data_IF_866182502175
#
_entry.id   IF_866182502175
#
_cell.length_a   1.000
_cell.length_b   1.000
_cell.length_c   1.000
_cell.angle_alpha   90.00
_cell.angle_beta   90.00
_cell.angle_gamma   90.00
#
_symmetry.space_group_name_H-M   'P 1'
#
loop_
_entity.id
_entity.type
_entity.pdbx_description
1 polymer ?
#
# COMPACT_ATOMS: atom_id res chain seq x y z
N UNK A 1 35.84 -16.78 -10.80
CA UNK A 1 35.97 -16.68 -9.08
C UNK A 1 35.56 -15.26 -9.03
N UNK A 2 34.09 -15.20 -8.42
CA UNK A 2 34.03 -14.09 -7.53
C UNK A 2 34.29 -12.86 -7.38
N UNK A 3 34.20 -12.23 -8.40
CA UNK A 3 33.48 -10.29 -7.82
C UNK A 3 31.80 -10.74 -7.65
N UNK A 4 32.06 -10.73 -6.11
CA UNK A 4 30.73 -10.93 -5.61
C UNK A 4 30.16 -9.45 -5.18
N UNK A 5 29.04 -9.02 -5.68
CA UNK A 5 27.92 -8.18 -5.23
C UNK A 5 28.36 -6.79 -4.50
N UNK A 6 28.49 -5.78 -4.60
CA UNK A 6 28.94 -4.74 -3.93
C UNK A 6 27.38 -3.55 -4.59
N UNK A 7 26.41 -4.11 -5.43
CA UNK A 7 25.02 -3.16 -5.85
C UNK A 7 23.70 -3.26 -5.15
N UNK A 8 23.70 -3.91 -3.54
CA UNK A 8 22.64 -4.20 -3.06
C UNK A 8 22.29 -3.39 -1.89
N UNK A 9 23.00 -2.08 -2.28
CA UNK A 9 22.88 -0.92 -0.85
C UNK A 9 22.93 0.59 -0.92
N UNK A 10 22.92 0.50 -2.54
CA UNK A 10 22.82 2.14 -2.58
C UNK A 10 21.43 3.06 -2.73
N UNK A 11 20.68 2.04 -2.77
CA UNK A 11 19.43 3.03 -1.88
C UNK A 11 18.71 3.52 -0.88
N UNK A 12 20.38 2.72 0.43
CA UNK A 12 19.97 3.28 1.88
C UNK A 12 20.84 4.84 1.54
N UNK A 13 21.91 4.65 0.27
CA UNK A 13 23.14 6.29 1.11
C UNK A 13 22.14 7.33 0.36
N UNK A 14 21.71 7.02 -0.57
CA UNK A 14 20.72 8.70 -0.94
C UNK A 14 19.72 9.28 0.51
N UNK A 15 19.78 7.95 1.82
CA UNK A 15 19.20 8.82 3.00
C UNK A 15 19.96 9.59 4.07
N UNK A 16 21.28 9.55 4.07
CA UNK A 16 21.97 10.47 4.93
C UNK A 16 21.99 11.74 5.09
N UNK A 17 21.89 12.46 3.69
CA UNK A 17 23.27 13.12 3.83
C UNK A 17 22.18 14.57 3.77
N UNK A 18 20.51 14.67 4.24
CA UNK A 18 19.74 15.84 4.24
C UNK A 18 18.68 15.39 4.85
N UNK A 19 18.58 14.34 5.85
CA UNK A 19 17.24 14.25 6.72
C UNK A 19 17.56 15.58 7.55
N UNK A 20 15.99 15.74 6.99
CA UNK A 20 15.57 17.05 7.89
C UNK A 20 15.20 16.51 9.33
N UNK A 21 15.33 17.89 10.20
CA UNK A 21 15.48 17.34 11.77
C UNK A 21 14.22 17.00 12.02
N UNK A 22 13.44 16.42 12.06
CA UNK A 22 11.70 16.15 12.11
C UNK A 22 12.42 14.40 12.00
N UNK A 23 13.12 13.81 10.72
CA UNK A 23 13.55 12.71 10.67
C UNK A 23 14.66 11.85 11.52
N UNK A 24 15.12 12.92 11.31
CA UNK A 24 16.55 12.16 12.60
C UNK A 24 16.12 12.18 14.04
N UNK A 25 15.12 12.95 14.21
CA UNK A 25 13.87 12.73 15.84
C UNK A 25 13.89 11.26 15.97
N UNK A 26 13.01 11.45 14.57
CA UNK A 26 12.24 9.97 14.33
C UNK A 26 13.06 8.68 14.23
N UNK A 27 14.36 8.77 13.72
CA UNK A 27 15.07 7.36 13.76
C UNK A 27 16.13 7.66 15.27
N UNK A 28 15.90 8.72 15.82
CA UNK A 28 16.54 8.59 16.93
C UNK A 28 15.44 7.79 18.39
N UNK A 29 14.22 7.91 17.92
CA UNK A 29 13.20 7.39 19.00
C UNK A 29 13.13 5.89 18.62
N UNK A 30 13.35 5.70 16.71
CA UNK A 30 13.49 3.97 16.83
C UNK A 30 14.51 3.36 17.03
N UNK A 31 15.84 3.83 17.05
CA UNK A 31 17.13 3.41 17.93
C UNK A 31 17.17 3.28 19.38
N UNK A 32 16.20 3.97 20.05
CA UNK A 32 16.01 4.04 21.50
C UNK A 32 15.14 2.64 21.79
N UNK A 33 13.99 2.82 21.01
CA UNK A 33 13.03 1.15 21.05
C UNK A 33 13.86 0.37 20.49
N UNK A 34 14.94 -0.05 19.41
CA UNK A 34 15.38 -1.07 19.83
C UNK A 34 16.24 -1.72 20.22
N UNK A 35 17.14 -0.38 21.29
CA UNK A 35 17.93 -0.82 22.21
C UNK A 35 17.09 -0.80 23.96
N UNK A 36 16.06 -1.20 23.98
CA UNK A 36 14.92 -1.56 24.61
C UNK A 36 14.19 -2.83 24.08
N UNK A 37 14.87 -3.37 23.50
CA UNK A 37 14.55 -4.43 22.73
C UNK A 37 13.01 -4.65 22.59
N UNK A 38 12.10 -3.56 21.90
CA UNK A 38 10.76 -3.49 21.45
C UNK A 38 11.12 -4.20 20.01
N UNK A 39 9.59 -5.05 19.60
CA UNK A 39 9.40 -5.53 18.47
C UNK A 39 9.02 -4.06 17.69
N UNK A 40 9.60 -4.01 16.77
CA UNK A 40 9.46 -3.07 16.02
C UNK A 40 8.17 -3.04 14.08
N UNK A 41 8.61 -4.64 14.37
CA UNK A 41 7.73 -4.98 12.94
C UNK A 41 7.02 -6.85 13.29
N UNK A 42 6.00 -6.94 13.73
CA UNK A 42 5.58 -8.24 13.74
C UNK A 42 5.09 -9.41 12.86
N UNK A 43 5.27 -10.32 13.29
CA UNK A 43 5.00 -11.45 11.98
C UNK A 43 4.01 -11.34 11.66
N UNK A 44 2.76 -11.66 12.37
CA UNK A 44 1.68 -11.18 11.97
C UNK A 44 0.63 -10.86 13.59
N UNK A 45 -0.61 -10.38 12.76
CA UNK A 45 -1.81 -10.33 13.85
C UNK A 45 -2.94 -11.07 13.16
N UNK A 46 -3.94 -11.75 13.81
CA UNK A 46 -5.14 -11.96 13.26
C UNK A 46 -5.94 -10.90 13.75
N UNK A 47 -6.84 -9.87 12.78
CA UNK A 47 -7.69 -9.41 12.84
C UNK A 47 -9.36 -10.78 12.70
N UNK A 48 -10.49 -10.20 13.39
CA UNK A 48 -11.76 -10.54 13.67
C UNK A 48 -12.48 -9.90 12.54
N UNK A 49 -12.60 -8.60 12.81
CA UNK A 49 -13.15 -7.99 11.70
C UNK A 49 -12.63 -6.63 10.70
N UNK A 50 -12.88 -6.19 10.00
CA UNK A 50 -12.39 -4.93 9.10
C UNK A 50 -13.05 -3.86 9.71
N UNK A 51 -12.20 -2.67 9.36
CA UNK A 51 -13.01 -0.91 9.55
C UNK A 51 -14.03 -0.96 8.98
N UNK A 52 -14.64 -1.80 7.77
CA UNK A 52 -15.50 -1.32 6.57
C UNK A 52 -17.13 -2.23 7.34
N UNK A 53 -15.90 -3.85 7.87
CA UNK A 53 -17.24 -4.43 8.57
C UNK A 53 -18.09 -4.17 9.59
N UNK A 54 -16.78 -3.26 10.71
CA UNK A 54 -17.05 -2.68 11.69
C UNK A 54 -18.45 -1.82 11.61
N UNK A 55 -17.92 -0.70 10.63
CA UNK A 55 -19.30 0.43 10.93
C UNK A 55 -20.32 -0.12 9.86
N UNK A 56 -20.24 -1.18 9.16
CA UNK A 56 -21.86 -1.70 8.91
C UNK A 56 -22.49 -2.82 10.06
N UNK A 57 -21.26 -3.20 10.94
CA UNK A 57 -22.40 -4.10 12.45
C UNK A 57 -23.09 -3.17 12.99
N UNK A 58 -22.07 -1.98 13.15
CA UNK A 58 -22.40 -0.66 14.04
C UNK A 58 -23.25 0.18 13.89
N UNK A 59 -23.35 0.25 12.42
CA UNK A 59 -24.65 1.54 11.98
C UNK A 59 -25.84 1.75 12.62
N UNK A 60 -26.46 0.98 13.21
CA UNK A 60 -27.60 1.27 14.02
C UNK A 60 -27.37 1.21 15.52
N UNK A 61 -25.86 1.66 16.19
CA UNK A 61 -26.26 1.92 17.54
C UNK A 61 -26.36 3.35 17.89
N UNK A 62 -26.89 3.64 19.25
CA UNK A 62 -27.29 4.91 19.75
C UNK A 62 -26.14 5.50 20.21
N UNK A 63 -26.20 6.90 19.98
CA UNK A 63 -25.26 7.54 20.61
C UNK A 63 -24.77 7.67 22.15
N UNK A 64 -23.90 6.58 23.09
CA UNK A 64 -23.46 6.33 24.37
C UNK A 64 -23.54 5.22 24.40
N UNK A 65 -24.11 4.31 23.64
CA UNK A 65 -23.98 2.84 23.17
C UNK A 65 -22.95 2.44 23.36
N UNK A 66 -22.76 0.76 23.90
CA UNK A 66 -21.27 0.68 23.98
C UNK A 66 -21.81 -1.32 23.94
N UNK A 67 -21.36 -2.09 22.88
CA UNK A 67 -21.24 -3.54 22.80
C UNK A 67 -19.82 -4.30 23.31
N UNK A 68 -20.55 -5.04 23.68
CA UNK A 68 -19.59 -6.20 24.85
C UNK A 68 -18.94 -7.10 23.86
N UNK A 69 -18.94 -6.93 21.89
CA UNK A 69 -18.27 -7.82 21.09
C UNK A 69 -16.43 -7.42 21.96
N UNK A 70 -15.81 -8.82 22.05
CA UNK A 70 -14.24 -8.34 21.64
C UNK A 70 -13.99 -8.13 20.21
N UNK A 71 -13.54 -7.26 19.86
CA UNK A 71 -12.75 -7.13 18.33
C UNK A 71 -10.97 -6.98 18.16
N UNK A 72 -10.92 -7.22 17.47
CA UNK A 72 -9.56 -7.16 16.40
C UNK A 72 -9.31 -7.02 15.54
N UNK A 73 -8.78 -5.43 14.74
CA UNK A 73 -8.59 -4.95 13.94
C UNK A 73 -7.58 -4.39 13.89
N UNK A 74 -6.89 -4.13 12.81
CA UNK A 74 -5.65 -3.18 12.38
C UNK A 74 -5.40 -2.30 11.31
N UNK A 75 -4.79 -1.31 11.85
CA UNK A 75 -4.91 -0.07 10.32
C UNK A 75 -3.65 0.79 10.96
N UNK A 76 -3.58 1.65 9.98
CA UNK A 76 -2.89 2.76 10.11
C UNK A 76 -2.89 4.01 10.50
N UNK A 77 -2.56 4.23 11.80
CA UNK A 77 -2.39 5.50 12.44
C UNK A 77 -2.20 6.86 11.34
N UNK A 78 -3.21 7.71 11.32
CA UNK A 78 -3.54 8.40 10.60
C UNK A 78 -3.43 10.14 11.06
N UNK A 79 -4.04 9.73 12.62
CA UNK A 79 -4.27 10.83 13.80
C UNK A 79 -4.18 10.64 15.27
N UNK A 80 -2.79 11.28 15.76
CA UNK A 80 -3.23 11.10 16.95
C UNK A 80 -2.84 12.32 17.86
N UNK A 81 -4.22 12.08 19.06
CA UNK A 81 -4.41 13.36 20.08
C UNK A 81 -4.45 13.15 21.45
N UNK A 82 -3.06 13.55 22.23
CA UNK A 82 -2.93 13.37 23.59
C UNK A 82 -4.12 14.24 24.34
N UNK A 83 -4.63 13.59 25.43
CA UNK A 83 -5.62 14.27 26.46
C UNK A 83 -5.17 13.94 27.51
N UNK A 84 -4.09 14.45 28.65
CA UNK A 84 -3.29 14.06 29.75
C UNK A 84 -3.48 12.82 29.51
N UNK A 85 -4.57 11.43 30.49
CA UNK A 85 -4.67 10.38 30.50
C UNK A 85 -5.47 9.28 29.43
N UNK A 86 -5.79 10.43 28.42
CA UNK A 86 -6.64 9.34 27.70
C UNK A 86 -5.96 10.12 26.00
N UNK A 87 -6.20 9.40 25.33
CA UNK A 87 -5.72 9.63 24.00
C UNK A 87 -6.76 9.20 22.59
N UNK A 88 -6.69 10.13 22.00
CA UNK A 88 -7.66 9.95 20.42
C UNK A 88 -6.73 9.46 19.18
N UNK A 89 -7.38 7.99 18.91
CA UNK A 89 -6.33 8.24 17.45
C UNK A 89 -6.93 7.76 16.61
N UNK A 90 -7.24 7.97 15.21
CA UNK A 90 -7.82 7.96 14.09
C UNK A 90 -6.79 6.49 13.62
N UNK A 91 -7.23 5.34 13.12
CA UNK A 91 -6.63 4.41 12.41
C UNK A 91 -7.70 4.11 11.12
N UNK A 92 -6.95 4.15 9.84
CA UNK A 92 -7.05 3.80 8.79
C UNK A 92 -6.84 2.51 8.29
N UNK A 93 -7.73 1.23 8.15
CA UNK A 93 -7.62 -0.06 7.08
C UNK A 93 -8.74 0.49 5.63
N UNK A 94 -7.61 0.00 4.89
CA UNK A 94 -8.08 0.61 3.22
C UNK A 94 -8.40 1.92 2.68
N UNK A 95 -9.68 1.97 3.06
CA UNK A 95 -10.07 3.37 2.82
C UNK A 95 -11.05 3.47 3.51
N UNK A 96 -11.25 2.94 5.21
CA UNK A 96 -11.76 3.25 5.72
C UNK A 96 -11.17 3.37 7.06
N UNK A 97 -11.94 4.46 7.98
CA UNK A 97 -11.90 5.24 9.23
C UNK A 97 -12.12 4.64 10.80
N UNK A 98 -11.73 4.62 11.57
CA UNK A 98 -12.10 4.41 12.61
C UNK A 98 -11.41 4.81 13.72
N UNK A 99 -12.05 5.65 15.15
CA UNK A 99 -11.63 6.22 16.04
C UNK A 99 -11.02 5.43 17.21
N UNK A 100 -10.11 5.44 17.71
CA UNK A 100 -9.54 4.15 18.91
C UNK A 100 -9.39 5.33 19.89
N UNK A 101 -10.28 4.93 21.09
CA UNK A 101 -10.06 5.44 22.56
C UNK A 101 -9.51 5.19 22.88
N UNK A 102 -8.01 5.18 23.49
CA UNK A 102 -7.27 4.45 24.62
C UNK A 102 -7.14 5.00 25.98
N UNK A 103 -6.45 4.99 27.36
CA UNK A 103 -6.36 5.46 27.96
C UNK A 103 -5.72 4.83 29.15
N UNK A 104 -5.20 5.34 30.27
CA UNK A 104 -4.21 4.74 31.40
C UNK A 104 -5.30 3.51 32.51
N UNK A 105 -6.41 3.66 32.42
CA UNK A 105 -7.39 3.23 33.40
C UNK A 105 -7.57 1.46 32.22
N UNK A 106 -7.80 1.45 30.92
CA UNK A 106 -7.96 0.46 30.33
C UNK A 106 -6.96 -0.52 29.92
N UNK A 107 -5.61 -0.01 29.47
CA UNK A 107 -4.12 -0.60 29.08
C UNK A 107 -3.66 -0.66 30.39
N UNK A 108 -3.34 0.25 31.90
CA UNK A 108 -2.09 0.00 32.86
C UNK A 108 -0.86 1.31 31.68
N UNK A 109 -0.62 1.70 32.64
CA UNK A 109 0.58 3.13 32.71
C UNK A 109 1.40 2.60 31.79
N UNK A 110 2.03 1.29 31.80
CA UNK A 110 3.43 1.25 31.35
C UNK A 110 3.23 0.60 29.64
N UNK A 111 2.14 -0.01 29.12
CA UNK A 111 1.52 0.02 28.00
C UNK A 111 0.88 1.23 27.41
N UNK A 112 0.22 2.08 28.30
CA UNK A 112 -0.05 3.49 27.82
C UNK A 112 1.29 4.33 27.56
N UNK A 113 2.18 4.53 28.50
CA UNK A 113 3.59 5.00 27.92
C UNK A 113 4.38 4.61 26.76
N UNK A 114 4.33 3.01 26.30
CA UNK A 114 4.43 2.92 24.94
C UNK A 114 3.09 2.65 23.93
N UNK A 115 2.42 3.27 23.95
CA UNK A 115 1.48 3.84 23.05
C UNK A 115 1.36 5.06 23.09
N UNK A 116 1.95 6.34 23.89
CA UNK A 116 2.46 7.06 23.27
C UNK A 116 3.73 7.55 22.57
N UNK A 117 5.08 5.54 22.36
CA UNK A 117 5.76 6.18 21.35
C UNK A 117 5.58 5.72 20.20
N UNK A 118 4.04 5.71 19.77
CA UNK A 118 3.88 5.58 18.60
C UNK A 118 3.74 6.72 17.67
N UNK A 119 3.42 6.66 16.50
CA UNK A 119 3.50 8.33 15.54
C UNK A 119 2.61 7.56 14.40
N UNK A 120 2.35 8.92 13.52
CA UNK A 120 1.48 9.32 12.66
C UNK A 120 2.16 8.43 11.50
N UNK A 121 1.41 7.33 10.76
CA UNK A 121 2.22 6.35 9.96
C UNK A 121 2.22 4.84 10.05
N UNK A 122 2.65 4.87 11.30
CA UNK A 122 2.67 3.45 12.19
C UNK A 122 1.43 2.73 11.68
N UNK A 123 1.36 1.29 11.66
CA UNK A 123 0.60 0.31 11.67
C UNK A 123 0.65 -0.42 12.76
N UNK A 124 -0.53 -0.07 13.39
CA UNK A 124 -1.27 -1.25 14.71
C UNK A 124 -2.38 -2.33 14.46
N UNK A 125 -2.20 -3.14 15.53
CA UNK A 125 -3.47 -4.04 15.64
C UNK A 125 -3.90 -3.60 17.20
N UNK A 126 -5.02 -3.56 17.01
CA UNK A 126 -5.84 -3.44 18.28
C UNK A 126 -6.88 -4.18 18.93
N UNK A 127 -7.39 -4.39 20.11
CA UNK A 127 -8.43 -4.93 20.86
C UNK A 127 -8.94 -4.10 21.45
N UNK A 128 -10.22 -4.19 21.44
CA UNK A 128 -11.01 -4.00 22.14
C UNK A 128 -12.57 -3.94 21.77
N UNK A 129 -13.54 -2.98 22.49
CA UNK A 129 -14.94 -2.71 22.09
C UNK A 129 -15.60 -1.43 21.51
N UNK A 130 -16.32 -1.78 20.81
CA UNK A 130 -17.09 -0.46 19.94
C UNK A 130 -17.47 0.28 21.14
N UNK A 131 -18.21 1.48 20.76
CA UNK A 131 -19.40 2.34 21.26
C UNK A 131 -18.99 3.19 20.97
N UNK A 132 -20.20 4.35 20.57
CA UNK A 132 -21.22 5.51 20.14
C UNK A 132 -20.68 6.38 21.45
N UNK A 133 -19.56 7.45 20.59
CA UNK A 133 -19.20 8.58 21.81
C UNK A 133 -20.64 9.48 21.37
N UNK A 134 -20.77 10.17 22.55
CA UNK A 134 -21.87 10.87 22.83
C UNK A 134 -22.39 12.26 21.25
N UNK A 135 -21.13 12.18 20.69
CA UNK A 135 -21.15 13.37 19.73
C UNK A 135 -21.34 12.44 18.72
N UNK A 136 -21.62 11.15 18.60
CA UNK A 136 -21.88 10.33 17.52
C UNK A 136 -21.34 9.43 16.46
N UNK A 137 -20.20 9.39 17.30
CA UNK A 137 -18.49 9.02 16.27
C UNK A 137 -18.47 7.44 16.94
N UNK A 138 -18.91 6.88 16.26
CA UNK A 138 -17.87 5.34 16.47
C UNK A 138 -16.78 5.23 16.94
N UNK A 139 -16.34 4.63 17.95
CA UNK A 139 -15.00 4.28 18.34
C UNK A 139 -15.04 2.98 19.03
N UNK A 140 -13.34 2.55 18.99
CA UNK A 140 -12.80 1.43 19.97
C UNK A 140 -12.45 1.72 20.94
N UNK A 141 -12.41 0.92 22.36
CA UNK A 141 -12.44 1.24 23.57
C UNK A 141 -11.42 0.43 23.80
N UNK A 142 -10.08 0.58 23.63
CA UNK A 142 -8.30 0.18 23.44
C UNK A 142 -8.43 -1.03 24.89
N UNK A 143 -8.11 -2.07 24.82
CA UNK A 143 -8.07 -2.75 26.01
C UNK A 143 -6.38 -3.57 25.89
N UNK A 144 -6.37 -3.49 24.65
CA UNK A 144 -4.67 -3.49 24.16
C UNK A 144 -4.45 -3.06 22.34
N UNK A 145 -3.24 -3.55 22.32
CA UNK A 145 -3.11 -2.93 21.61
C UNK A 145 -1.12 -3.73 20.96
N UNK A 146 -0.76 -3.63 19.86
CA UNK A 146 0.31 -4.71 19.20
C UNK A 146 0.89 -3.69 17.91
N UNK A 147 1.94 -2.51 18.54
CA UNK A 147 2.85 -2.41 17.01
C UNK A 147 3.06 -3.60 16.01
N UNK A 148 2.82 -2.71 14.74
CA UNK A 148 2.50 -4.25 13.59
C UNK A 148 3.77 -3.64 12.30
N UNK A 149 4.12 -2.51 12.23
CA UNK A 149 5.38 -2.05 11.77
C UNK A 149 5.42 -0.24 11.82
N UNK A 150 6.91 -0.16 12.65
CA UNK A 150 6.96 0.89 12.85
C UNK A 150 7.13 2.07 11.37
N UNK A 151 7.00 3.20 11.52
CA UNK A 151 7.19 4.27 9.97
C UNK A 151 8.26 4.71 10.34
N UNK A 152 9.18 4.64 9.20
CA UNK A 152 10.17 5.36 9.30
C UNK A 152 10.56 6.52 8.45
N UNK A 153 9.19 6.90 7.73
CA UNK A 153 9.13 8.05 6.77
C UNK A 153 8.24 9.19 7.27
N UNK A 154 8.14 10.25 7.88
CA UNK A 154 7.46 11.22 8.05
C UNK A 154 6.07 10.88 6.74
N UNK A 155 4.92 11.29 7.10
CA UNK A 155 3.66 11.18 6.39
C UNK A 155 3.50 12.54 6.23
N UNK A 156 3.44 12.58 4.51
CA UNK A 156 2.57 14.02 4.09
C UNK A 156 1.77 14.60 4.66
N UNK A 157 1.33 15.42 5.01
CA UNK A 157 0.41 16.47 5.25
C UNK A 157 -0.56 16.31 4.19
N UNK A 158 -2.15 16.02 4.61
CA UNK A 158 -3.12 15.95 3.95
C UNK A 158 -3.62 17.28 2.90
N UNK A 159 -3.25 18.27 3.38
CA UNK A 159 -3.45 19.50 2.82
C UNK A 159 -2.35 20.60 1.95
N UNK A 160 -1.03 19.69 2.34
CA UNK A 160 -0.07 20.54 1.50
C UNK A 160 1.30 19.25 0.90
N UNK A 161 0.76 18.40 1.72
CA UNK A 161 2.13 17.56 1.38
C UNK A 161 2.47 16.69 0.39
N UNK A 162 1.43 16.60 -0.89
CA UNK A 162 1.82 15.58 -1.54
C UNK A 162 0.68 16.27 -3.17
N UNK A 163 0.32 17.40 -3.33
CA UNK A 163 0.23 17.95 -4.50
C UNK A 163 1.07 18.14 -5.57
N UNK A 164 2.01 17.87 -5.85
CA UNK A 164 3.13 17.89 -6.44
C UNK A 164 3.19 16.36 -7.73
N UNK A 165 2.66 16.67 -8.79
CA UNK A 165 1.85 15.95 -9.71
C UNK A 165 3.19 14.65 -10.17
N UNK A 166 4.56 15.64 -10.22
CA UNK A 166 5.78 14.81 -10.45
C UNK A 166 6.01 13.40 -9.07
N UNK A 167 6.31 14.43 -7.84
CA UNK A 167 5.99 13.71 -6.62
C UNK A 167 5.15 12.59 -6.52
N UNK A 168 3.94 12.63 -7.21
CA UNK A 168 2.58 12.07 -6.82
C UNK A 168 2.86 10.41 -7.56
N UNK A 169 3.62 10.96 -8.78
CA UNK A 169 4.00 9.54 -9.98
C UNK A 169 5.52 9.11 -9.33
N UNK A 170 6.01 8.78 -8.53
CA UNK A 170 7.71 9.10 -8.39
C UNK A 170 6.91 8.06 -6.80
N UNK A 171 5.93 8.39 -6.29
CA UNK A 171 6.11 7.65 -4.65
C UNK A 171 4.38 8.06 -4.80
N UNK A 172 4.07 6.85 -5.55
CA UNK A 172 2.23 6.12 -5.83
C UNK A 172 2.07 5.50 -4.84
N UNK A 173 2.84 5.10 -4.02
CA UNK A 173 2.17 4.38 -3.00
C UNK A 173 2.32 5.43 -1.41
N UNK A 174 2.80 6.75 -1.31
CA UNK A 174 2.34 7.09 -0.80
C UNK A 174 0.60 8.22 -1.27
N UNK A 175 0.77 8.51 -2.34
CA UNK A 175 -0.67 8.87 -3.17
C UNK A 175 -1.57 8.33 -2.54
N UNK A 176 -1.60 7.09 -2.78
CA UNK A 176 -2.86 6.15 -2.27
C UNK A 176 -3.02 6.39 -1.10
N UNK A 177 -2.45 6.98 -0.14
CA UNK A 177 -2.65 6.77 1.13
C UNK A 177 -3.57 8.51 1.32
N UNK A 178 -2.72 9.28 1.05
CA UNK A 178 -3.03 10.90 0.82
C UNK A 178 -4.62 10.80 0.20
N UNK A 179 -5.00 10.32 -1.12
CA UNK A 179 -5.65 10.69 -1.88
C UNK A 179 -6.25 9.40 -2.35
N UNK A 180 -7.53 9.14 -1.47
CA UNK A 180 -8.45 8.29 -1.73
C UNK A 180 -9.24 8.01 -3.34
N UNK A 181 -9.13 9.12 -4.06
CA UNK A 181 -9.42 8.77 -5.51
C UNK A 181 -8.87 8.32 -6.32
N UNK A 182 -7.46 8.43 -5.86
CA UNK A 182 -6.37 7.86 -6.70
C UNK A 182 -6.50 6.27 -7.09
N UNK A 183 -6.94 6.18 -5.31
CA UNK A 183 -7.32 4.25 -5.11
C UNK A 183 -8.18 4.38 -6.11
N UNK A 184 -9.31 4.56 -6.07
CA UNK A 184 -10.57 4.16 -7.08
C UNK A 184 -10.24 4.45 -8.34
N UNK A 185 -9.03 5.34 -9.19
CA UNK A 185 -9.08 5.29 -10.77
C UNK A 185 -8.61 4.01 -10.80
N UNK A 186 -7.10 3.55 -10.16
CA UNK A 186 -6.75 2.25 -10.07
C UNK A 186 -7.77 0.75 -10.05
N UNK A 187 -8.43 1.12 -8.71
CA UNK A 187 -10.00 -0.20 -8.95
C UNK A 187 -10.69 0.12 -10.14
N UNK A 188 -10.92 0.89 -10.71
CA UNK A 188 -11.17 1.10 -12.11
C UNK A 188 -10.90 0.72 -13.00
N UNK A 189 -9.40 1.15 -13.34
CA UNK A 189 -8.75 -0.02 -14.35
C UNK A 189 -8.84 -1.56 -14.43
N UNK A 190 -8.66 -1.75 -12.86
CA UNK A 190 -8.80 -3.60 -12.94
C UNK A 190 -9.89 -3.80 -13.88
N UNK A 191 -11.55 -3.34 -13.07
CA UNK A 191 -12.15 -3.51 -13.64
C UNK A 191 -12.26 -3.81 -15.03
N UNK A 192 -12.29 -2.92 -15.54
CA UNK A 192 -11.79 -1.87 -17.07
C UNK A 192 -11.25 -3.81 -17.89
N UNK A 193 -10.08 -3.70 -17.01
CA UNK A 193 -9.40 -5.05 -17.40
C UNK A 193 -9.76 -6.00 -17.58
N UNK A 194 -10.82 -6.79 -16.12
CA UNK A 194 -11.45 -7.70 -16.47
C UNK A 194 -12.27 -7.85 -17.29
N UNK A 195 -13.40 -6.60 -17.18
CA UNK A 195 -15.07 -6.54 -17.93
C UNK A 195 -14.02 -6.43 -19.59
N UNK A 196 -12.97 -6.26 -19.86
CA UNK A 196 -12.44 -6.83 -21.60
C UNK A 196 -12.13 -8.29 -21.42
N UNK A 197 -11.51 -8.66 -20.95
CA UNK A 197 -11.48 -10.21 -20.91
C UNK A 197 -12.94 -11.19 -20.82
N UNK A 198 -13.49 -10.73 -20.20
CA UNK A 198 -15.12 -11.00 -19.82
C UNK A 198 -15.05 -11.29 -21.55
N UNK A 199 -15.71 -9.91 -21.83
CA UNK A 199 -15.77 -9.90 -23.49
C UNK A 199 -15.64 -10.45 -24.41
N UNK A 200 -14.02 -10.70 -24.35
CA UNK A 200 -13.70 -11.01 -25.37
C UNK A 200 -13.33 -12.74 -25.21
N UNK A 201 -13.58 -13.28 -23.69
CA UNK A 201 -13.66 -14.94 -23.90
C UNK A 201 -15.14 -15.05 -23.96
N UNK A 202 -16.02 -14.32 -23.81
CA UNK A 202 -17.42 -14.70 -24.05
C UNK A 202 -17.75 -14.55 -25.60
N UNK A 203 -17.25 -13.82 -26.38
CA UNK A 203 -16.98 -13.86 -28.09
C UNK A 203 -15.86 -14.83 -28.30
N UNK A 204 -15.23 -16.07 -27.42
CA UNK A 204 -14.59 -17.11 -28.25
C UNK A 204 -13.25 -16.88 -28.60
N UNK A 205 -12.50 -15.12 -28.20
CA UNK A 205 -10.90 -15.05 -28.08
C UNK A 205 -10.09 -16.09 -27.31
N UNK A 206 -9.03 -16.33 -27.93
CA UNK A 206 -8.17 -17.07 -26.58
C UNK A 206 -7.01 -15.89 -26.31
N UNK A 207 -6.98 -15.92 -24.96
CA UNK A 207 -5.87 -15.18 -24.67
C UNK A 207 -4.99 -15.89 -24.78
N UNK A 208 -3.34 -14.99 -25.31
CA UNK A 208 -2.13 -15.69 -26.08
C UNK A 208 -0.90 -14.84 -24.92
N UNK A 209 0.00 -15.47 -24.52
CA UNK A 209 1.28 -14.48 -24.94
C UNK A 209 2.53 -14.28 -26.03
N UNK A 210 2.69 -13.19 -26.41
CA UNK A 210 3.89 -12.99 -27.84
C UNK A 210 4.95 -12.63 -27.15
N UNK A 211 6.22 -13.07 -27.94
CA UNK A 211 7.50 -12.55 -27.41
C UNK A 211 7.51 -10.86 -27.28
N UNK A 212 7.70 -10.33 -25.93
CA UNK A 212 8.46 -8.98 -25.78
C UNK A 212 10.12 -8.55 -26.48
N UNK A 213 10.18 -9.65 -26.41
CA UNK A 213 11.89 -9.49 -26.95
C UNK A 213 11.91 -10.04 -28.47
N UNK A 214 12.18 -8.79 -29.62
CA UNK A 214 11.95 -9.69 -30.52
C UNK A 214 13.61 -9.07 -31.42
N UNK A 215 13.94 -10.19 -32.50
CA UNK A 215 15.01 -9.61 -33.33
C UNK A 215 14.64 -8.43 -34.77
N UNK A 216 13.37 -8.46 -35.00
CA UNK A 216 12.93 -7.44 -35.56
C UNK A 216 12.04 -6.87 -34.88
N UNK A 217 11.67 -5.48 -34.61
CA UNK A 217 10.45 -4.71 -34.19
C UNK A 217 9.61 -4.29 -35.65
N UNK A 218 8.29 -4.64 -35.12
CA UNK A 218 7.40 -4.64 -35.83
C UNK A 218 5.58 -4.03 -35.90
N UNK A 219 5.01 -4.15 -36.41
CA UNK A 219 3.30 -3.88 -36.16
C UNK A 219 3.09 -2.64 -35.67
N UNK A 220 3.57 -1.68 -35.95
CA UNK A 220 3.70 -0.10 -35.56
C UNK A 220 4.91 0.33 -36.29
N UNK A 221 4.58 1.92 -36.61
CA UNK A 221 5.34 3.04 -36.57
C UNK A 221 5.76 3.58 -35.41
N UNK A 222 6.96 2.89 -34.77
CA UNK A 222 7.45 3.78 -33.42
C UNK A 222 8.91 3.43 -33.45
N UNK A 223 9.79 4.50 -32.51
CA UNK A 223 11.42 3.86 -32.31
C UNK A 223 11.51 3.19 -31.48
N UNK A 224 11.99 1.73 -31.75
CA UNK A 224 11.96 0.39 -30.20
C UNK A 224 13.25 1.23 -29.39
N UNK A 225 12.90 0.54 -28.30
CA UNK A 225 14.13 0.40 -27.34
C UNK A 225 14.90 -1.08 -27.51
N UNK A 226 16.02 -0.90 -27.72
CA UNK A 226 17.61 -1.75 -27.87
C UNK A 226 18.07 -2.16 -26.89
N UNK A 227 18.48 -3.48 -26.78
CA UNK A 227 18.82 -4.19 -25.87
C UNK A 227 19.98 -5.34 -25.89
N UNK A 228 20.39 -5.77 -25.63
CA UNK A 228 21.52 -6.73 -25.32
C UNK A 228 21.43 -8.28 -24.91
N UNK A 229 21.34 -9.21 -25.61
CA UNK A 229 21.37 -10.43 -25.55
C UNK A 229 22.45 -11.53 -25.11
N UNK A 230 23.01 -11.05 -23.74
CA UNK A 230 24.50 -11.31 -23.13
C UNK A 230 25.00 -13.12 -24.16
N UNK A 231 24.24 -14.21 -23.81
CA UNK A 231 24.04 -15.61 -23.92
C UNK A 231 24.42 -15.96 -25.60
N UNK A 232 23.28 -15.04 -26.08
CA UNK A 232 22.99 -15.04 -27.43
C UNK A 232 24.20 -14.29 -28.33
N UNK A 233 24.85 -12.68 -27.77
CA UNK A 233 25.44 -12.10 -28.04
C UNK A 233 24.84 -11.39 -29.41
N UNK A 234 24.07 -11.31 -29.24
CA UNK A 234 23.03 -10.37 -30.31
C UNK A 234 22.26 -8.85 -29.72
N UNK A 235 21.76 -8.05 -30.75
CA UNK A 235 20.82 -7.16 -30.29
C UNK A 235 19.25 -7.75 -30.38
N UNK A 236 18.58 -7.34 -29.36
CA UNK A 236 16.96 -7.58 -29.19
C UNK A 236 16.24 -6.33 -29.34
N UNK A 237 15.13 -5.88 -29.78
CA UNK A 237 14.37 -4.65 -29.54
C UNK A 237 13.19 -5.50 -28.60
N UNK A 238 12.68 -4.51 -27.65
CA UNK A 238 11.20 -4.47 -27.00
C UNK A 238 10.19 -4.19 -28.07
N UNK A 239 9.57 -5.02 -28.01
CA UNK A 239 7.82 -4.85 -28.96
C UNK A 239 7.27 -3.62 -28.89
N UNK A 240 7.03 -2.88 -30.33
CA UNK A 240 6.18 -1.70 -30.47
C UNK A 240 4.48 -1.95 -30.91
N UNK A 241 4.75 -3.37 -31.29
CA UNK A 241 3.44 -3.72 -30.91
C UNK A 241 3.39 -5.32 -31.11
N UNK A 242 2.34 -6.60 -30.53
CA UNK A 242 2.19 -7.97 -31.00
C UNK A 242 1.56 -8.43 -32.10
N UNK A 243 1.28 -7.27 -33.01
CA UNK A 243 0.63 -7.62 -34.27
C UNK A 243 1.69 -9.19 -35.36
N UNK A 244 2.21 -8.93 -35.56
CA UNK A 244 3.11 -9.95 -36.42
C UNK A 244 2.99 -11.03 -36.13
N UNK A 245 2.90 -11.37 -34.23
CA UNK A 245 3.47 -12.34 -33.51
C UNK A 245 1.89 -12.85 -33.76
N UNK A 246 0.35 -12.50 -33.35
CA UNK A 246 -0.65 -12.78 -33.08
C UNK A 246 -1.18 -13.27 -34.68
N UNK A 247 -1.25 -12.59 -35.93
CA UNK A 247 -1.08 -13.00 -37.27
C UNK A 247 -0.23 -13.99 -37.61
N UNK A 248 0.70 -14.71 -36.73
CA UNK A 248 1.56 -16.23 -36.97
C UNK A 248 0.30 -16.97 -36.41
N UNK A 249 0.00 -16.63 -35.26
CA UNK A 249 -0.70 -17.57 -35.10
C UNK A 249 -2.34 -17.59 -35.67
N UNK A 250 -2.89 -16.99 -35.93
CA UNK A 250 -3.62 -17.41 -36.89
C UNK A 250 -3.37 -17.46 -38.38
N UNK A 251 -2.25 -17.65 -38.76
CA UNK A 251 -1.73 -18.98 -39.93
C UNK A 251 -1.68 -19.54 -38.98
N UNK A 252 -1.13 -20.39 -38.22
CA UNK A 252 -1.07 -21.38 -37.21
C UNK A 252 -2.38 -21.95 -36.92
N UNK A 253 -3.89 -21.82 -37.53
CA UNK A 253 -4.55 -22.18 -37.62
C UNK A 253 -5.69 -21.83 -36.15
N UNK A 254 -5.22 -20.59 -35.31
CA UNK A 254 -6.02 -19.62 -34.41
C UNK A 254 -7.06 -19.01 -34.96
N UNK A 255 -7.98 -19.41 -34.84
CA UNK A 255 -9.63 -18.15 -35.38
C UNK A 255 -9.61 -17.20 -34.52
N UNK A 256 -9.72 -16.64 -33.56
CA UNK A 256 -9.52 -15.83 -32.75
C UNK A 256 -8.39 -15.55 -31.44
N UNK A 257 -7.81 -14.86 -31.49
CA UNK A 257 -6.62 -14.45 -30.69
C UNK A 257 -6.90 -13.12 -30.29
N UNK A 258 -6.38 -12.63 -28.82
CA UNK A 258 -5.90 -11.50 -28.43
C UNK A 258 -4.76 -11.60 -26.89
N UNK A 259 -4.43 -10.70 -26.89
CA UNK A 259 -3.28 -10.57 -26.28
C UNK A 259 -3.69 -8.94 -25.53
N UNK A 260 -3.69 -9.08 -24.15
CA UNK A 260 -3.60 -8.06 -23.25
C UNK A 260 -2.43 -7.75 -22.54
N UNK A 261 -1.47 -6.87 -22.97
CA UNK A 261 -0.10 -7.01 -22.37
C UNK A 261 1.02 -5.27 -23.21
N UNK A 262 2.06 -5.00 -22.08
CA UNK A 262 2.49 -4.36 -22.27
C UNK A 262 3.42 -3.64 -23.89
N UNK A 263 3.22 -2.69 -23.95
CA UNK A 263 4.22 -2.61 -25.25
C UNK A 263 5.46 -1.27 -24.92
N UNK A 264 6.03 -1.21 -26.07
CA UNK A 264 7.12 -0.21 -25.90
C UNK A 264 7.70 0.78 -27.01
N UNK A 265 7.24 2.43 -26.70
CA UNK A 265 7.70 3.01 -27.49
C UNK A 265 8.70 4.14 -26.77
N UNK A 266 9.90 4.55 -27.67
CA UNK A 266 11.07 5.18 -27.30
C UNK A 266 10.71 6.20 -28.06
N UNK A 267 9.93 7.35 -27.40
CA UNK A 267 9.40 8.54 -28.27
C UNK A 267 9.14 9.71 -27.50
#
# INVERSE_FOLDING_TARGET
MSQKDNSKNDYLLELEDNLGEPLKLKLNKIKSLVAHGKELYAASFKKNISVTELQKKYSCLNSGEKSDDFLKLAGRIMIFRVHGKATFCDIKDQDEKVQLYINIKSVGEEKYNEFLDLDIGDWIGVQGNAFITHKGELSINVQDFKLLSKSIRIMPEKWHGLKDIELRYRQRYLDFIVNPEVKKIFLTRIKVIESFRECLIGKGFLEVETPMLQTIPGGAAAKPFITHHNALDMELFLRIAPELFLKRLIIGGFERVFELNRNFRNE
#
